data_IF_317584870803
#
_entry.id   IF_317584870803
#
_cell.length_a   1.000
_cell.length_b   1.000
_cell.length_c   1.000
_cell.angle_alpha   90.00
_cell.angle_beta   90.00
_cell.angle_gamma   90.00
#
_symmetry.space_group_name_H-M   'P 1'
#
loop_
_entity.id
_entity.type
_entity.pdbx_description
1 polymer ?
#
# COMPACT_ATOMS: atom_id res chain seq x y z
N UNK A 1 16.55 -10.68 -16.51
CA UNK A 1 16.83 -10.00 -14.98
C UNK A 1 15.06 -9.87 -14.64
N UNK A 2 13.99 -9.33 -15.15
CA UNK A 2 12.65 -9.78 -14.26
C UNK A 2 12.56 -10.96 -13.98
N UNK A 3 12.44 -11.88 -14.40
CA UNK A 3 12.30 -13.39 -13.53
C UNK A 3 13.38 -13.62 -12.51
N UNK A 4 14.87 -13.41 -12.69
CA UNK A 4 15.51 -13.21 -11.59
C UNK A 4 15.26 -12.28 -10.44
N UNK A 5 14.29 -11.36 -10.77
CA UNK A 5 13.65 -11.11 -9.15
C UNK A 5 12.04 -11.35 -8.71
N UNK A 6 11.84 -12.81 -9.16
CA UNK A 6 10.54 -13.40 -9.06
C UNK A 6 9.20 -12.62 -9.52
N UNK A 7 9.65 -12.06 -10.80
CA UNK A 7 8.83 -10.98 -11.35
C UNK A 7 8.35 -11.89 -12.73
N UNK A 8 6.86 -11.56 -13.06
CA UNK A 8 6.21 -12.12 -14.13
C UNK A 8 6.68 -10.86 -15.22
N UNK A 9 6.93 -11.60 -16.39
CA UNK A 9 7.79 -10.85 -17.70
C UNK A 9 6.17 -11.60 -18.90
N UNK A 10 5.96 -10.51 -19.38
CA UNK A 10 5.04 -10.56 -20.47
C UNK A 10 4.95 -8.90 -21.50
N UNK A 11 5.08 -9.52 -22.40
CA UNK A 11 4.52 -8.13 -23.48
C UNK A 11 3.04 -7.85 -23.29
N UNK A 12 3.13 -6.27 -23.37
CA UNK A 12 1.86 -6.15 -23.20
C UNK A 12 0.83 -6.50 -24.43
N UNK A 13 -0.75 -7.03 -24.39
CA UNK A 13 -1.46 -7.73 -25.23
C UNK A 13 -1.67 -6.84 -26.37
N UNK A 14 -0.88 -6.63 -27.57
CA UNK A 14 -1.43 -6.04 -28.69
C UNK A 14 -3.53 -5.94 -28.81
N UNK A 15 -3.63 -5.12 -28.36
CA UNK A 15 -4.90 -4.90 -28.63
C UNK A 15 -5.75 -5.38 -30.01
N UNK A 16 -6.01 -6.28 -30.42
CA UNK A 16 -6.54 -6.74 -31.95
C UNK A 16 -6.64 -6.03 -33.25
N UNK A 17 -6.13 -7.20 -34.05
CA UNK A 17 -5.97 -7.02 -35.43
C UNK A 17 -5.89 -5.71 -36.21
N UNK A 18 -4.69 -5.45 -35.98
CA UNK A 18 -3.70 -3.49 -36.56
C UNK A 18 -3.04 -4.69 -38.41
N UNK A 19 -3.39 -4.35 -38.74
CA UNK A 19 -3.28 -4.78 -40.16
C UNK A 19 -1.38 -3.83 -40.01
N UNK A 20 -0.83 -5.39 -40.75
CA UNK A 20 0.66 -5.05 -40.48
C UNK A 20 1.56 -3.48 -40.73
N UNK A 21 0.76 -2.58 -41.50
CA UNK A 21 0.99 -1.06 -41.90
C UNK A 21 1.21 0.08 -41.13
N UNK A 22 0.60 -0.42 -39.78
CA UNK A 22 0.94 0.64 -38.49
C UNK A 22 1.89 -0.01 -37.31
N UNK A 23 3.36 -0.18 -37.94
CA UNK A 23 4.10 -0.53 -36.91
C UNK A 23 4.75 0.65 -35.84
N UNK A 24 4.57 1.20 -36.78
CA UNK A 24 5.27 2.66 -35.41
C UNK A 24 4.26 3.64 -35.17
N UNK A 25 4.02 3.92 -33.92
CA UNK A 25 3.78 4.96 -32.94
C UNK A 25 1.96 4.31 -32.71
N UNK A 26 2.08 3.76 -32.03
CA UNK A 26 1.32 3.02 -30.88
C UNK A 26 1.87 2.60 -29.28
N UNK A 27 2.58 3.48 -28.81
CA UNK A 27 3.35 3.02 -27.78
C UNK A 27 2.25 2.76 -26.74
N UNK A 28 2.10 1.69 -26.30
CA UNK A 28 1.14 1.06 -25.07
C UNK A 28 2.36 1.92 -23.85
N UNK A 29 2.22 3.04 -23.82
CA UNK A 29 3.51 3.49 -22.87
C UNK A 29 3.25 3.49 -21.05
N UNK A 30 2.21 3.10 -20.71
CA UNK A 30 1.86 3.00 -19.45
C UNK A 30 2.11 1.11 -18.88
N UNK A 31 1.60 0.53 -19.60
CA UNK A 31 1.20 -1.04 -19.08
C UNK A 31 3.34 -1.77 -19.09
N UNK A 32 2.95 -2.00 -17.91
CA UNK A 32 4.37 -2.51 -17.47
C UNK A 32 5.24 -4.12 -18.22
N UNK A 33 6.20 -3.83 -18.32
CA UNK A 33 6.37 -5.84 -19.26
C UNK A 33 7.02 -6.68 -18.08
N UNK A 34 7.82 -6.08 -16.76
CA UNK A 34 7.76 -6.53 -15.49
C UNK A 34 6.99 -6.51 -14.59
N UNK A 35 5.93 -6.84 -14.33
CA UNK A 35 5.21 -6.81 -12.76
C UNK A 35 5.51 -7.74 -11.59
N UNK A 36 5.03 -7.61 -10.57
CA UNK A 36 4.75 -8.16 -9.52
C UNK A 36 3.22 -9.66 -10.21
N UNK A 37 4.02 -10.71 -9.73
CA UNK A 37 2.98 -11.72 -9.31
C UNK A 37 1.73 -11.09 -8.50
N UNK A 38 1.05 -12.34 -8.31
CA UNK A 38 -0.29 -12.21 -7.12
C UNK A 38 0.20 -12.94 -5.90
N UNK A 39 1.22 -13.65 -6.16
CA UNK A 39 1.97 -14.03 -4.70
C UNK A 39 3.60 -13.43 -4.32
N UNK A 40 3.77 -12.42 -5.26
CA UNK A 40 4.95 -11.57 -4.52
C UNK A 40 5.22 -11.37 -3.11
N UNK A 41 6.13 -11.66 -2.58
CA UNK A 41 6.44 -11.12 -1.46
C UNK A 41 5.90 -10.02 -0.58
N UNK A 42 5.39 -10.20 0.30
CA UNK A 42 4.89 -8.44 1.01
C UNK A 42 4.21 -8.94 2.47
N UNK A 43 3.66 -7.96 2.56
CA UNK A 43 3.72 -7.43 4.40
C UNK A 43 2.76 -8.82 4.73
N UNK A 44 2.57 -8.91 5.80
CA UNK A 44 1.35 -9.63 7.06
C UNK A 44 1.06 -9.12 7.29
N UNK A 45 -0.20 -8.96 8.92
CA UNK A 45 -0.01 -8.47 9.78
C UNK A 45 0.10 -9.57 10.76
N UNK A 46 0.43 -9.33 11.57
CA UNK A 46 1.30 -10.47 12.88
C UNK A 46 0.06 -9.65 14.44
N UNK A 47 0.25 -8.50 14.63
CA UNK A 47 -0.50 -7.87 15.62
C UNK A 47 -1.50 -6.28 15.22
N UNK A 48 -2.57 -6.69 15.66
CA UNK A 48 -3.90 -5.63 15.98
C UNK A 48 -4.27 -4.94 17.03
N UNK A 49 -3.66 -3.33 17.43
CA UNK A 49 -3.86 -3.44 18.62
C UNK A 49 -4.94 -1.79 18.82
N UNK A 50 -6.08 -2.09 19.51
CA UNK A 50 -7.23 -0.84 19.53
C UNK A 50 -6.27 0.34 20.44
N UNK A 51 -6.00 1.57 19.92
CA UNK A 51 -5.36 2.28 20.97
C UNK A 51 -6.58 3.62 20.61
N UNK A 52 -6.72 4.66 21.60
CA UNK A 52 -7.27 5.48 22.32
C UNK A 52 -7.23 6.68 20.60
N UNK A 53 -6.53 6.81 19.73
CA UNK A 53 -6.23 7.43 18.63
C UNK A 53 -6.58 6.46 17.22
N UNK A 54 -7.30 5.78 17.72
CA UNK A 54 -7.24 4.31 16.68
C UNK A 54 -6.79 2.69 16.63
N UNK A 55 -5.65 2.22 15.59
CA UNK A 55 -5.17 1.05 15.97
C UNK A 55 -3.48 1.55 15.77
N UNK A 56 -3.34 0.37 16.21
CA UNK A 56 -1.18 0.18 15.82
C UNK A 56 -1.48 -1.01 15.54
N UNK A 57 -0.98 -1.69 14.18
CA UNK A 57 -0.96 -2.72 13.51
C UNK A 57 0.79 -3.18 13.18
N UNK A 58 1.45 -4.03 13.71
CA UNK A 58 2.52 -4.96 13.50
C UNK A 58 2.63 -5.52 12.20
N UNK A 59 3.32 -5.22 10.93
CA UNK A 59 3.09 -5.98 9.74
C UNK A 59 4.44 -6.23 9.45
N UNK A 60 4.56 -7.50 9.55
CA UNK A 60 5.70 -8.34 9.22
C UNK A 60 6.03 -8.87 7.88
N UNK A 61 7.34 -8.42 6.63
CA UNK A 61 7.45 -9.05 5.41
C UNK A 61 8.20 -10.68 6.15
N UNK A 62 8.06 -11.98 5.36
CA UNK A 62 8.62 -13.13 5.57
C UNK A 62 9.86 -13.44 5.05
N UNK A 63 10.25 -12.18 4.24
CA UNK A 63 11.62 -12.79 3.48
C UNK A 63 12.10 -11.12 2.66
N UNK A 64 13.08 -10.89 2.34
CA UNK A 64 13.74 -10.25 1.49
C UNK A 64 13.31 -9.97 0.16
N UNK A 65 12.93 -8.95 -0.63
CA UNK A 65 13.31 -8.97 -1.68
C UNK A 65 14.53 -8.35 -2.84
N UNK A 66 14.40 -8.01 -4.00
CA UNK A 66 15.36 -7.51 -4.85
C UNK A 66 15.69 -5.81 -4.62
N UNK A 67 14.88 -5.57 -3.10
CA UNK A 67 15.00 -4.03 -2.96
C UNK A 67 16.09 -3.91 -2.13
N UNK A 68 16.84 -3.31 -2.29
CA UNK A 68 18.24 -2.98 -1.02
C UNK A 68 17.15 -2.39 0.57
N UNK A 69 17.88 -3.03 1.33
CA UNK A 69 17.66 -2.70 2.52
C UNK A 69 16.66 -2.70 3.52
N UNK A 70 15.43 -3.84 3.24
CA UNK A 70 13.90 -4.54 3.18
C UNK A 70 14.04 -4.14 4.92
N UNK A 71 13.28 -3.81 4.91
CA UNK A 71 12.51 -3.51 6.90
C UNK A 71 12.10 -4.49 6.71
N UNK A 72 12.31 -6.03 7.52
CA UNK A 72 11.09 -6.91 7.69
C UNK A 72 9.93 -6.01 8.53
N UNK A 73 10.05 -5.74 9.65
CA UNK A 73 8.99 -5.48 10.72
C UNK A 73 8.85 -4.03 10.60
N UNK A 74 7.87 -3.71 10.23
CA UNK A 74 6.75 -2.44 10.44
C UNK A 74 5.84 -1.96 11.22
N UNK A 75 5.58 -0.91 12.18
CA UNK A 75 4.45 -0.48 12.53
C UNK A 75 3.92 0.17 11.74
N UNK A 76 2.39 0.16 11.79
CA UNK A 76 1.47 1.09 11.40
C UNK A 76 0.45 1.66 12.11
N UNK A 77 0.62 2.88 12.21
CA UNK A 77 -1.07 3.41 13.15
C UNK A 77 -1.46 4.37 11.82
N UNK A 78 -2.84 3.57 12.36
CA UNK A 78 -4.06 4.42 12.05
C UNK A 78 -4.72 5.17 12.73
N UNK A 79 -4.66 6.48 12.54
CA UNK A 79 -4.99 7.89 13.27
C UNK A 79 -6.26 8.24 12.66
N UNK A 80 -7.71 8.19 13.55
CA UNK A 80 -8.43 8.86 13.33
C UNK A 80 -8.87 10.18 13.63
N UNK A 81 -8.39 11.31 12.65
CA UNK A 81 -7.90 12.32 13.49
C UNK A 81 -9.47 13.22 13.14
N UNK A 82 -9.93 13.28 12.54
CA UNK A 82 -11.48 14.21 12.45
C UNK A 82 -12.35 13.31 11.90
N UNK A 83 -13.78 13.61 11.49
CA UNK A 83 -14.49 13.32 11.23
C UNK A 83 -13.99 13.01 9.22
N UNK A 84 -12.99 13.77 8.92
CA UNK A 84 -13.10 14.08 6.94
C UNK A 84 -11.50 14.07 6.90
N UNK A 85 -10.27 13.34 8.05
CA UNK A 85 -9.60 13.50 8.12
C UNK A 85 -8.99 12.31 8.82
N UNK A 86 -8.16 11.21 7.77
CA UNK A 86 -7.79 10.01 8.17
C UNK A 86 -5.99 10.18 7.69
N UNK A 87 -5.46 9.31 9.00
CA UNK A 87 -3.98 9.58 8.75
C UNK A 87 -3.23 8.19 9.12
N UNK A 88 -2.69 7.67 7.75
CA UNK A 88 -1.96 6.48 8.10
C UNK A 88 0.02 6.60 8.17
N UNK A 89 0.22 5.93 9.67
CA UNK A 89 2.15 5.99 9.67
C UNK A 89 2.50 5.04 9.14
N UNK A 90 3.46 4.53 8.46
CA UNK A 90 3.92 3.37 8.40
C UNK A 90 5.56 3.72 8.72
N UNK A 91 5.80 2.92 9.86
CA UNK A 91 7.10 3.50 10.32
C UNK A 91 7.91 2.13 10.43
N UNK A 92 9.45 2.39 10.59
CA UNK A 92 10.45 1.50 11.78
C UNK A 92 10.53 1.76 13.18
N UNK A 93 10.08 0.62 14.02
CA UNK A 93 9.52 1.45 15.53
C UNK A 93 10.93 1.50 16.08
N UNK A 94 11.84 0.54 15.42
CA UNK A 94 13.21 0.06 16.55
C UNK A 94 14.45 1.07 15.89
N UNK A 95 14.05 1.33 14.21
CA UNK A 95 15.48 2.27 13.97
C UNK A 95 14.35 3.61 13.56
N UNK A 96 14.62 4.89 14.29
CA UNK A 96 13.89 6.11 13.79
C UNK A 96 14.71 6.86 12.45
N UNK A 97 14.04 7.06 11.54
CA UNK A 97 14.43 7.19 10.44
C UNK A 97 13.15 9.10 10.13
N UNK A 98 14.37 9.38 9.50
CA UNK A 98 14.06 10.95 8.90
C UNK A 98 12.51 11.54 8.77
N UNK A 99 11.74 11.99 9.49
CA UNK A 99 10.51 12.45 9.63
C UNK A 99 10.87 14.41 8.94
N UNK A 100 9.60 14.73 8.28
CA UNK A 100 10.04 15.99 7.88
C UNK A 100 8.87 16.90 8.98
N UNK A 101 9.99 18.05 9.45
CA UNK A 101 9.39 18.40 10.47
C UNK A 101 8.54 19.40 9.82
N UNK A 102 6.79 18.94 10.28
CA UNK A 102 6.44 19.89 10.20
C UNK A 102 5.30 19.42 11.53
N UNK A 103 4.65 20.84 11.73
CA UNK A 103 3.73 20.70 12.82
C UNK A 103 2.18 19.22 12.80
N UNK A 104 2.25 18.69 13.16
CA UNK A 104 1.02 17.85 12.77
C UNK A 104 0.26 17.90 14.17
N UNK A 105 -1.08 17.44 13.93
CA UNK A 105 -1.92 17.56 15.47
C UNK A 105 -1.69 16.30 16.09
N UNK A 106 -2.04 16.52 17.26
CA UNK A 106 -1.39 15.30 18.27
C UNK A 106 -3.02 14.78 18.82
N UNK A 107 -3.25 13.23 18.45
CA UNK A 107 -4.25 13.04 18.54
C UNK A 107 -4.71 12.04 20.07
N UNK A 108 -5.00 12.68 20.27
CA UNK A 108 -4.93 11.55 22.08
C UNK A 108 -6.77 10.70 21.84
N UNK A 109 -7.88 10.96 21.25
CA UNK A 109 -8.59 10.41 21.26
C UNK A 109 -9.21 10.48 19.81
N UNK A 110 -9.42 9.53 19.11
CA UNK A 110 -10.47 8.91 17.94
C UNK A 110 -11.85 10.19 17.22
N UNK A 111 -11.99 10.60 16.42
CA UNK A 111 -13.19 11.30 16.00
C UNK A 111 -14.13 10.41 16.57
N UNK A 112 -15.13 10.72 17.05
CA UNK A 112 -16.57 10.08 17.22
C UNK A 112 -17.36 9.33 16.05
N UNK A 113 -17.09 9.99 15.19
CA UNK A 113 -17.91 9.63 13.80
C UNK A 113 -16.72 10.15 12.84
N UNK A 114 -16.86 9.43 11.58
CA UNK A 114 -16.48 9.51 10.27
C UNK A 114 -16.99 9.21 9.01
N UNK A 115 -16.54 10.26 8.26
CA UNK A 115 -17.49 9.97 6.84
C UNK A 115 -16.58 8.92 5.82
N UNK A 116 -15.46 8.10 6.56
CA UNK A 116 -14.72 7.74 5.76
C UNK A 116 -14.75 5.94 7.11
N UNK A 117 -14.98 4.48 6.35
CA UNK A 117 -14.60 3.50 6.75
C UNK A 117 -12.94 3.11 6.51
N UNK A 118 -12.47 2.14 7.16
CA UNK A 118 -11.26 2.05 6.96
C UNK A 118 -11.17 0.44 7.36
N UNK A 119 -11.19 -0.31 6.61
CA UNK A 119 -10.89 -2.18 6.64
C UNK A 119 -9.45 -2.28 6.47
N UNK A 120 -9.29 -3.49 6.76
CA UNK A 120 -7.37 -3.88 6.74
C UNK A 120 -7.54 -5.16 6.33
N UNK A 121 -7.06 -5.66 5.77
CA UNK A 121 -6.75 -7.09 4.63
C UNK A 121 -5.50 -7.83 5.38
N UNK A 122 -5.51 -8.89 6.03
CA UNK A 122 -4.54 -9.48 6.60
C UNK A 122 -3.20 -9.52 5.99
N UNK A 123 -3.61 -10.67 4.44
CA UNK A 123 -2.17 -10.96 4.05
C UNK A 123 -3.51 -11.26 2.27
N UNK A 124 -2.51 -10.24 1.37
CA UNK A 124 -1.24 -9.32 1.48
C UNK A 124 -1.35 -8.25 2.66
N UNK A 125 -1.17 -7.61 3.48
CA UNK A 125 -1.51 -6.43 4.18
C UNK A 125 -2.20 -5.59 2.95
N UNK A 126 -3.39 -4.82 3.09
CA UNK A 126 -3.81 -3.53 2.66
C UNK A 126 -4.76 -2.67 3.64
N UNK A 127 -4.98 -1.80 3.15
CA UNK A 127 -6.09 -0.92 3.85
C UNK A 127 -6.36 -0.33 3.05
N UNK A 128 -7.82 -0.35 3.50
CA UNK A 128 -9.01 -0.01 2.29
C UNK A 128 -9.41 1.02 2.79
N UNK A 129 -9.84 2.26 2.30
CA UNK A 129 -10.33 3.56 2.48
C UNK A 129 -11.61 3.43 1.66
N UNK A 130 -13.11 3.57 2.45
CA UNK A 130 -14.38 3.43 1.62
C UNK A 130 -14.66 4.68 2.04
N UNK A 131 -15.43 5.68 1.32
CA UNK A 131 -16.19 6.80 1.62
C UNK A 131 -17.66 6.03 2.52
N UNK A 132 -17.96 6.52 3.19
CA UNK A 132 -19.38 5.79 3.96
C UNK A 132 -20.62 6.26 2.87
N UNK A 133 -21.05 7.85 2.63
CA UNK A 133 -22.12 8.37 2.09
C UNK A 133 -22.39 7.19 0.74
N UNK A 134 -21.16 6.82 -0.01
CA UNK A 134 -21.45 6.54 -1.51
C UNK A 134 -20.83 4.76 -1.44
N UNK A 135 -20.44 4.59 -0.49
CA UNK A 135 -19.48 3.05 -0.63
C UNK A 135 -18.52 3.20 -1.37
N UNK A 136 -17.81 4.18 -1.87
CA UNK A 136 -16.78 3.95 -3.14
C UNK A 136 -15.76 4.11 -2.19
N UNK A 137 -14.38 2.93 -2.65
CA UNK A 137 -12.79 3.20 -2.45
C UNK A 137 -12.27 4.46 -2.79
N UNK A 138 -11.53 4.32 -1.98
CA UNK A 138 -10.81 5.92 -2.60
C UNK A 138 -9.67 5.52 -2.69
#
# INVERSE_FOLDING_TARGET
RCEARKCCWRLPMQQGNLTEKHRTNFQDIGVPWCYYPSDFPTYSIVSNETTDFGQRIRIVKSQTTFMPNDILDLTVDLIYETQQRFRIRIYDSVNKRFEVPLNVPVVEKKADMTDYEVEVAQKPFAILVTRRSTGVTL
#
